data_IF_943093966313
#
_entry.id   IF_943093966313
#
_cell.length_a   1.000
_cell.length_b   1.000
_cell.length_c   1.000
_cell.angle_alpha   90.00
_cell.angle_beta   90.00
_cell.angle_gamma   90.00
#
_symmetry.space_group_name_H-M   'P 1'
#
loop_
_entity.id
_entity.type
_entity.pdbx_description
1 polymer ?
#
# COMPACT_ATOMS: atom_id res chain seq x y z
N UNK A 1 -9.49 15.95 -23.30
CA UNK A 1 -9.04 16.83 -21.73
C UNK A 1 -7.68 17.55 -21.64
N UNK A 2 -7.80 18.61 -21.32
CA UNK A 2 -6.53 19.52 -21.83
C UNK A 2 -5.70 18.90 -20.80
N UNK A 3 -3.92 18.55 -20.76
CA UNK A 3 -3.34 18.85 -19.95
C UNK A 3 -3.04 20.17 -19.20
N UNK A 4 -3.40 19.82 -17.99
CA UNK A 4 -3.05 21.29 -17.48
C UNK A 4 -1.50 21.22 -17.34
N UNK A 5 -0.58 22.21 -18.11
CA UNK A 5 0.48 22.50 -17.84
C UNK A 5 1.13 22.48 -16.31
N UNK A 6 1.21 21.88 -15.75
CA UNK A 6 2.03 22.61 -14.36
C UNK A 6 2.31 21.28 -13.15
N UNK A 7 1.62 20.01 -13.46
CA UNK A 7 1.60 18.79 -12.75
C UNK A 7 2.62 17.78 -12.90
N UNK A 8 3.83 17.91 -12.69
CA UNK A 8 5.22 16.61 -12.99
C UNK A 8 4.61 15.33 -12.76
N UNK A 9 4.92 14.90 -14.22
CA UNK A 9 4.48 13.37 -13.94
C UNK A 9 5.35 12.54 -12.71
N UNK A 10 5.14 12.20 -11.88
CA UNK A 10 5.61 11.53 -10.97
C UNK A 10 6.32 9.96 -11.31
N UNK A 11 7.18 9.09 -11.18
CA UNK A 11 7.81 7.92 -10.39
C UNK A 11 7.05 7.83 -9.55
N UNK A 12 6.62 6.45 -9.73
CA UNK A 12 5.95 5.51 -8.61
C UNK A 12 5.88 4.12 -8.87
N UNK A 13 6.22 3.79 -7.74
CA UNK A 13 6.85 2.16 -7.55
C UNK A 13 5.01 1.91 -6.20
N UNK A 14 4.61 0.64 -6.58
CA UNK A 14 3.61 -0.07 -6.05
C UNK A 14 3.86 -1.16 -5.78
N UNK A 15 4.00 -1.64 -4.40
CA UNK A 15 4.35 -3.70 -4.16
C UNK A 15 2.55 -3.95 -4.24
N UNK A 16 2.73 -5.21 -4.90
CA UNK A 16 1.55 -5.56 -4.94
C UNK A 16 0.20 -4.96 -5.78
N UNK A 17 0.41 -4.22 -6.97
CA UNK A 17 -0.07 -4.05 -7.50
C UNK A 17 -1.10 -4.42 -8.54
N UNK A 18 -1.19 -5.57 -8.65
CA UNK A 18 -1.90 -6.89 -9.29
C UNK A 18 -3.64 -7.10 -8.90
N UNK A 19 -4.14 -6.67 -7.77
CA UNK A 19 -5.21 -6.43 -7.40
C UNK A 19 -5.71 -5.74 -6.28
N UNK A 20 -7.01 -5.57 -6.10
CA UNK A 20 -7.37 -4.83 -5.09
C UNK A 20 -7.02 -3.41 -4.87
N UNK A 21 -6.73 -2.76 -3.93
CA UNK A 21 -6.42 -1.87 -3.34
C UNK A 21 -5.09 -1.08 -4.56
N UNK A 22 -4.05 -1.84 -4.42
CA UNK A 22 -2.84 -1.59 -5.04
C UNK A 22 -3.19 -1.85 -6.57
N UNK A 23 -4.24 -2.17 -7.10
CA UNK A 23 -4.11 -1.70 -8.79
C UNK A 23 -5.16 -0.87 -8.84
N UNK A 24 -6.06 -0.06 -7.54
CA UNK A 24 -6.94 1.05 -7.88
C UNK A 24 -5.99 2.21 -7.56
N UNK A 25 -5.08 2.14 -6.78
CA UNK A 25 -3.74 3.27 -6.51
C UNK A 25 -3.11 3.41 -8.19
N UNK A 26 -2.79 2.39 -8.50
CA UNK A 26 -2.10 1.76 -10.36
C UNK A 26 -3.25 2.59 -11.08
N UNK A 27 -4.14 2.27 -11.08
CA UNK A 27 -5.18 3.22 -11.35
C UNK A 27 -5.03 4.73 -11.77
N UNK A 28 -6.01 5.18 -10.77
CA UNK A 28 -5.83 6.67 -10.39
C UNK A 28 -4.43 7.20 -10.47
N UNK A 29 -3.24 6.46 -10.73
CA UNK A 29 -1.86 7.42 -10.73
C UNK A 29 -1.65 7.87 -12.06
N UNK A 30 -1.56 6.31 -12.93
CA UNK A 30 -1.91 6.31 -14.43
C UNK A 30 -3.26 7.26 -15.05
N UNK A 31 -4.06 7.47 -14.36
CA UNK A 31 -5.22 8.15 -14.75
C UNK A 31 -4.68 10.18 -14.42
N UNK A 32 -3.52 10.49 -13.43
CA UNK A 32 -3.03 11.77 -13.48
C UNK A 32 -1.74 11.54 -14.14
N UNK A 33 -1.49 10.70 -14.98
CA UNK A 33 -0.47 10.85 -15.81
C UNK A 33 1.22 10.38 -14.88
N UNK A 34 0.77 9.91 -14.28
CA UNK A 34 2.20 9.32 -13.42
C UNK A 34 2.96 8.11 -14.07
N UNK A 35 3.97 7.75 -14.07
CA UNK A 35 4.79 6.79 -14.74
C UNK A 35 4.42 5.46 -13.29
N UNK A 36 4.01 4.62 -13.74
CA UNK A 36 4.27 3.33 -12.38
C UNK A 36 4.78 2.11 -12.62
N UNK A 37 5.51 1.21 -11.76
CA UNK A 37 5.84 0.14 -11.81
C UNK A 37 5.75 -0.44 -10.23
N UNK A 38 4.60 -1.44 -11.15
CA UNK A 38 4.16 -2.51 -10.13
C UNK A 38 4.97 -3.60 -9.64
N UNK A 39 4.75 -4.77 -8.94
CA UNK A 39 5.43 -5.61 -8.18
C UNK A 39 3.81 -7.00 -8.21
N UNK A 40 4.38 -8.42 -8.52
CA UNK A 40 3.69 -9.86 -7.53
C UNK A 40 3.84 -10.61 -8.07
N UNK A 41 3.88 -11.77 -7.12
CA UNK A 41 4.38 -13.02 -7.04
C UNK A 41 3.85 -13.81 -8.34
N UNK A 42 2.33 -13.74 -8.24
CA UNK A 42 1.71 -14.73 -10.03
C UNK A 42 2.19 -13.59 -10.63
N UNK A 43 2.93 -14.69 -11.81
CA UNK A 43 2.84 -13.85 -13.31
C UNK A 43 2.01 -13.48 -13.86
N UNK A 44 1.27 -14.61 -13.95
CA UNK A 44 -0.05 -14.33 -14.56
C UNK A 44 -1.24 -13.21 -14.38
N UNK A 45 -1.46 -13.13 -12.71
CA UNK A 45 -2.12 -12.08 -12.70
C UNK A 45 -1.35 -10.70 -13.16
N UNK A 46 -0.38 -10.81 -12.18
CA UNK A 46 0.51 -9.33 -12.76
C UNK A 46 0.43 -9.48 -14.79
N UNK A 47 0.69 -10.18 -15.40
CA UNK A 47 0.20 -9.45 -16.66
C UNK A 47 -0.84 -9.00 -17.36
N UNK A 48 -2.19 -9.80 -16.77
CA UNK A 48 -3.21 -9.53 -16.80
C UNK A 48 -3.42 -7.76 -16.30
N UNK A 49 -3.17 -8.18 -15.22
CA UNK A 49 -3.16 -6.65 -15.00
C UNK A 49 -2.93 -5.88 -15.39
N UNK A 50 -1.39 -5.71 -16.02
CA UNK A 50 -0.71 -4.45 -17.06
C UNK A 50 -1.50 -4.35 -18.31
N UNK A 51 -2.18 -5.54 -19.00
CA UNK A 51 -2.82 -5.95 -19.86
C UNK A 51 -4.27 -4.98 -19.92
N UNK A 52 -5.25 -4.79 -18.63
CA UNK A 52 -6.11 -4.22 -18.45
C UNK A 52 -5.94 -2.73 -18.12
N UNK A 53 -4.95 -2.09 -17.66
CA UNK A 53 -4.20 -1.04 -17.02
C UNK A 53 -3.47 0.04 -18.50
N UNK A 54 -3.48 -1.02 -19.11
CA UNK A 54 -2.85 -0.24 -20.45
C UNK A 54 -4.40 -0.21 -21.58
N UNK A 55 -4.92 -1.01 -21.07
CA UNK A 55 -6.53 -1.00 -21.94
C UNK A 55 -7.08 0.52 -21.65
N UNK A 56 -7.71 0.51 -20.05
CA UNK A 56 -7.89 1.15 -19.65
C UNK A 56 -7.60 3.08 -19.52
N UNK A 57 -6.63 2.77 -19.80
CA UNK A 57 -5.58 4.34 -19.55
C UNK A 57 -4.46 3.81 -21.17
N UNK A 58 -5.03 4.64 -22.33
CA UNK A 58 -4.24 4.06 -23.54
C UNK A 58 -3.17 5.38 -23.48
N UNK A 59 -2.12 4.88 -23.73
CA UNK A 59 -0.46 5.45 -23.80
C UNK A 59 0.25 5.68 -22.52
N UNK A 60 -0.70 4.71 -21.22
CA UNK A 60 0.12 4.74 -20.22
C UNK A 60 1.52 4.07 -20.30
N UNK A 61 2.30 4.40 -18.96
CA UNK A 61 3.76 4.11 -18.84
C UNK A 61 3.36 3.46 -17.69
N UNK A 62 3.34 1.98 -17.86
CA UNK A 62 3.19 1.37 -16.48
C UNK A 62 4.43 -0.06 -17.39
N UNK A 63 5.07 -0.37 -16.02
CA UNK A 63 5.91 -1.71 -16.16
C UNK A 63 5.47 -2.52 -14.50
N UNK A 64 5.87 -3.78 -14.69
CA UNK A 64 5.79 -5.25 -14.17
C UNK A 64 6.66 -5.79 -14.03
N UNK A 65 7.16 -6.00 -12.54
CA UNK A 65 8.62 -7.14 -12.01
C UNK A 65 7.54 -8.63 -11.44
N UNK A 66 8.10 -9.25 -11.79
CA UNK A 66 7.57 -10.60 -11.23
C UNK A 66 8.64 -11.05 -10.22
N UNK A 67 7.95 -10.67 -8.82
CA UNK A 67 8.66 -11.23 -7.14
C UNK A 67 8.09 -10.81 -6.24
N UNK A 68 8.27 -11.73 -5.30
CA UNK A 68 8.06 -11.88 -3.70
C UNK A 68 8.91 -10.62 -2.99
N UNK A 69 8.03 -9.84 -2.16
CA UNK A 69 8.70 -8.53 -1.34
C UNK A 69 9.16 -9.57 -0.84
N UNK A 70 8.59 -10.71 -0.20
CA UNK A 70 9.75 -11.68 1.21
C UNK A 70 10.79 -11.95 0.82
N UNK A 71 10.89 -11.78 -0.28
CA UNK A 71 12.81 -12.62 -0.58
C UNK A 71 13.99 -11.54 -0.98
N UNK A 72 14.78 -12.19 0.45
CA UNK A 72 15.99 -10.65 0.04
C UNK A 72 16.40 -9.85 -0.64
N UNK A 73 16.14 -10.89 -1.97
CA UNK A 73 16.84 -9.71 -3.41
C UNK A 73 15.92 -9.38 -3.82
N UNK A 74 14.83 -9.39 -3.46
CA UNK A 74 13.24 -8.84 -4.77
C UNK A 74 13.62 -7.41 -4.78
N UNK A 75 13.89 -6.53 -3.25
CA UNK A 75 14.30 -5.22 -3.21
C UNK A 75 14.89 -4.42 -4.01
N UNK A 76 15.84 -4.95 -4.40
CA UNK A 76 17.25 -4.76 -4.62
C UNK A 76 16.77 -4.20 -6.23
N UNK A 77 15.72 -5.65 -7.10
CA UNK A 77 15.52 -6.18 -8.52
C UNK A 77 14.80 -5.41 -8.99
N UNK A 78 13.60 -4.77 -8.09
CA UNK A 78 12.75 -3.97 -7.83
C UNK A 78 12.97 -2.59 -7.93
N UNK A 79 14.17 -1.93 -7.21
CA UNK A 79 14.30 -0.72 -6.97
C UNK A 79 15.30 -0.68 -8.23
N UNK A 80 16.42 -1.36 -8.71
CA UNK A 80 16.81 -0.99 -10.56
C UNK A 80 16.14 -1.33 -11.61
N UNK A 81 14.93 -2.15 -11.36
CA UNK A 81 14.11 -2.50 -12.41
C UNK A 81 13.60 -1.25 -12.23
N UNK A 82 13.01 -0.46 -11.36
CA UNK A 82 12.12 1.04 -11.17
C UNK A 82 13.24 2.12 -11.64
N UNK A 83 14.35 2.10 -11.36
CA UNK A 83 15.38 3.17 -11.83
C UNK A 83 15.49 2.88 -13.23
N UNK A 84 15.57 2.21 -14.09
CA UNK A 84 15.72 1.54 -15.41
C UNK A 84 14.06 2.42 -16.23
N UNK A 85 13.07 1.93 -15.52
CA UNK A 85 11.88 2.28 -16.12
C UNK A 85 11.68 3.75 -16.12
N UNK A 86 11.68 3.98 -15.07
CA UNK A 86 11.08 5.89 -14.46
C UNK A 86 12.22 6.49 -14.62
N UNK A 87 13.20 6.74 -14.48
CA UNK A 87 14.29 6.93 -14.83
C UNK A 87 14.67 7.95 -13.19
N UNK A 88 13.24 8.28 -12.24
CA UNK A 88 13.32 8.49 -11.22
C UNK A 88 12.15 8.47 -10.46
N UNK A 89 12.02 8.00 -8.98
CA UNK A 89 11.15 7.21 -7.95
C UNK A 89 11.18 8.36 -7.52
N UNK A 90 9.38 9.04 -7.31
CA UNK A 90 9.23 9.88 -6.55
C UNK A 90 8.39 9.59 -5.38
N UNK A 91 7.47 8.48 -5.56
CA UNK A 91 6.82 7.58 -4.58
C UNK A 91 7.27 6.12 -4.75
N UNK A 92 7.26 6.01 -3.25
CA UNK A 92 7.20 4.62 -3.27
C UNK A 92 5.84 3.66 -2.65
N UNK A 93 5.27 2.96 -2.30
CA UNK A 93 4.29 2.32 -2.05
C UNK A 93 4.05 0.97 -1.52
N UNK A 94 4.08 0.72 -0.13
CA UNK A 94 4.47 -0.71 0.64
C UNK A 94 3.42 -1.24 0.65
N UNK A 95 2.49 -1.49 -0.65
CA UNK A 95 1.16 -1.83 -0.75
C UNK A 95 1.11 -3.43 -0.24
N UNK A 96 1.77 -4.29 -0.80
CA UNK A 96 1.71 -5.71 -0.90
C UNK A 96 1.71 -6.35 0.97
N UNK A 97 0.91 -7.01 0.97
CA UNK A 97 0.51 -7.68 1.98
C UNK A 97 -0.57 -8.93 2.54
N UNK A 98 -0.77 -9.75 3.08
CA UNK A 98 -1.85 -10.83 3.21
C UNK A 98 -2.21 -11.06 5.04
N UNK A 99 -3.42 -11.31 4.93
CA UNK A 99 -4.12 -11.42 5.72
C UNK A 99 -4.01 -12.82 6.92
N UNK A 100 -3.08 -13.45 5.94
CA UNK A 100 -3.40 -14.88 6.24
C UNK A 100 -4.08 -16.04 5.72
N UNK A 101 -4.10 -17.02 5.49
CA UNK A 101 -5.36 -18.44 4.76
C UNK A 101 -6.65 -17.81 5.48
N UNK A 102 -5.80 -18.47 6.75
CA UNK A 102 -7.53 -18.51 8.02
C UNK A 102 -7.37 -17.44 9.01
N UNK A 103 -8.42 -17.43 9.63
CA UNK A 103 -8.93 -16.40 10.68
C UNK A 103 -9.20 -16.83 12.01
N UNK A 104 -8.09 -17.98 12.60
CA UNK A 104 -8.30 -18.74 13.91
C UNK A 104 -7.17 -18.28 14.58
N UNK A 105 -7.45 -18.77 15.99
CA UNK A 105 -6.98 -18.71 17.03
C UNK A 105 -4.82 -18.79 17.13
N UNK A 106 -4.11 -18.01 17.59
CA UNK A 106 -2.76 -18.17 17.25
C UNK A 106 -2.12 -19.75 17.41
N UNK A 107 -2.69 -20.44 18.01
CA UNK A 107 -2.37 -21.89 18.54
C UNK A 107 -3.05 -22.94 17.56
N UNK A 108 -4.43 -21.95 16.49
CA UNK A 108 -4.74 -23.29 15.81
C UNK A 108 -3.72 -22.95 14.05
N UNK A 109 -3.00 -21.85 14.63
CA UNK A 109 -2.53 -21.70 13.20
C UNK A 109 -1.55 -22.30 12.31
N UNK A 110 -1.14 -22.59 11.70
CA UNK A 110 -0.04 -23.26 10.63
C UNK A 110 1.47 -22.73 10.41
N UNK A 111 2.68 -22.86 11.09
CA UNK A 111 3.66 -22.59 11.19
C UNK A 111 3.61 -21.66 9.61
N UNK A 112 3.43 -22.15 8.76
CA UNK A 112 4.00 -21.55 7.26
C UNK A 112 2.68 -20.53 7.35
N UNK A 113 1.61 -20.69 7.39
CA UNK A 113 0.84 -19.42 7.29
C UNK A 113 1.07 -18.43 7.94
N UNK A 114 2.06 -17.92 9.55
CA UNK A 114 2.66 -17.28 10.44
C UNK A 114 3.83 -16.65 9.82
N UNK A 115 4.41 -17.60 9.21
CA UNK A 115 5.93 -17.01 8.84
C UNK A 115 5.54 -16.79 7.57
N UNK A 116 4.78 -16.86 6.32
CA UNK A 116 4.43 -16.03 5.37
C UNK A 116 3.51 -14.64 5.50
N UNK A 117 2.84 -14.81 6.45
CA UNK A 117 2.43 -13.28 6.79
C UNK A 117 3.07 -12.14 7.09
N UNK A 118 4.01 -12.74 8.31
CA UNK A 118 5.20 -11.88 8.75
C UNK A 118 6.08 -11.78 7.93
N UNK A 119 6.26 -12.57 6.65
CA UNK A 119 7.56 -12.43 6.01
C UNK A 119 6.74 -11.45 4.78
N UNK A 120 5.67 -11.45 4.39
CA UNK A 120 5.21 -10.67 3.49
C UNK A 120 4.92 -9.25 3.68
N UNK A 121 4.37 -9.09 5.58
CA UNK A 121 4.13 -7.81 5.89
C UNK A 121 4.99 -7.05 6.39
N UNK A 122 5.65 -7.69 7.27
CA UNK A 122 6.67 -6.85 8.23
C UNK A 122 8.03 -7.22 7.71
N UNK A 123 8.70 -7.87 7.09
CA UNK A 123 10.06 -8.11 6.26
C UNK A 123 10.15 -7.83 4.82
N UNK A 124 9.25 -7.98 4.47
CA UNK A 124 8.90 -7.37 3.01
C UNK A 124 9.15 -5.52 3.03
N UNK A 125 8.15 -5.37 3.55
CA UNK A 125 8.19 -3.74 4.13
C UNK A 125 9.66 -2.97 4.71
N UNK A 126 10.41 -3.80 5.26
CA UNK A 126 11.60 -3.62 5.84
C UNK A 126 12.66 -3.54 4.32
N UNK A 127 12.72 -4.55 3.56
CA UNK A 127 13.31 -4.66 2.69
C UNK A 127 13.46 -3.88 2.02
N UNK A 128 11.77 -3.51 1.32
CA UNK A 128 11.24 -2.62 0.02
C UNK A 128 11.73 -1.17 0.68
N UNK A 129 11.24 -0.80 2.03
CA UNK A 129 12.28 0.72 2.88
C UNK A 129 13.57 1.09 2.35
N UNK A 130 13.87 0.08 2.76
CA UNK A 130 15.77 0.26 2.57
C UNK A 130 16.25 0.38 1.48
N UNK A 131 15.44 -0.46 0.09
CA UNK A 131 16.29 -0.27 -1.19
C UNK A 131 15.50 0.88 -1.98
N UNK A 132 14.06 1.72 -1.02
CA UNK A 132 13.85 2.74 -1.79
C UNK A 132 14.48 3.53 -0.89
N UNK A 133 14.73 4.06 0.11
CA UNK A 133 15.65 4.85 0.72
C UNK A 133 17.27 5.08 0.14
N UNK A 134 17.71 3.79 -0.41
CA UNK A 134 18.71 3.81 -1.27
C UNK A 134 18.66 4.39 -2.99
N UNK A 135 17.99 3.94 -2.93
CA UNK A 135 17.33 4.76 -4.54
C UNK A 135 17.52 6.09 -4.23
N UNK A 136 16.52 6.73 -3.48
CA UNK A 136 16.25 7.56 -3.14
C UNK A 136 17.12 8.62 -2.71
N UNK A 137 18.18 8.19 -1.91
CA UNK A 137 19.56 9.05 -1.90
C UNK A 137 20.32 9.25 -2.72
N UNK A 138 20.76 8.38 -4.01
CA UNK A 138 20.95 8.23 -4.80
C UNK A 138 20.49 9.66 -6.11
N UNK A 139 19.36 9.94 -5.94
CA UNK A 139 18.83 11.19 -7.04
C UNK A 139 19.01 12.44 -6.19
N UNK A 140 19.20 13.76 -6.86
CA UNK A 140 18.98 14.72 -6.70
C UNK A 140 18.26 15.45 -5.21
N UNK A 141 19.76 15.74 -4.53
CA UNK A 141 19.08 16.03 -2.80
C UNK A 141 18.34 17.40 -2.40
N UNK A 142 17.37 17.40 -1.93
CA UNK A 142 16.31 18.59 -1.40
C UNK A 142 16.31 19.06 -0.35
N UNK A 143 16.65 20.40 0.35
CA UNK A 143 16.10 20.97 1.61
C UNK A 143 15.16 20.61 2.09
N UNK A 144 13.71 20.31 1.33
CA UNK A 144 12.70 19.60 1.98
C UNK A 144 12.37 18.25 0.97
N UNK A 145 11.48 17.73 1.91
CA UNK A 145 11.04 16.19 1.19
C UNK A 145 10.49 16.51 0.22
N UNK A 146 10.60 15.86 -1.07
CA UNK A 146 10.54 15.74 -2.02
C UNK A 146 10.44 14.09 -2.53
N UNK A 147 10.76 12.89 -2.22
CA UNK A 147 10.70 11.77 -2.13
C UNK A 147 9.68 11.33 -1.16
N UNK A 148 9.13 10.06 -1.33
CA UNK A 148 8.25 9.87 -0.27
C UNK A 148 8.05 8.56 -0.47
N UNK A 149 8.07 7.83 0.67
CA UNK A 149 7.48 6.03 1.38
C UNK A 149 6.42 6.25 1.74
N UNK A 150 5.48 5.20 1.44
CA UNK A 150 4.12 4.67 2.30
C UNK A 150 4.04 3.52 2.61
N UNK A 151 3.44 3.48 3.58
CA UNK A 151 3.69 1.55 4.25
C UNK A 151 2.19 1.81 5.00
N UNK A 152 1.59 0.75 4.64
CA UNK A 152 0.40 0.06 4.94
C UNK A 152 0.23 -0.41 6.44
N UNK A 153 0.16 0.22 7.28
CA UNK A 153 0.37 0.13 8.65
C UNK A 153 -1.34 0.06 9.36
N UNK A 154 -1.07 -0.84 10.43
CA UNK A 154 -2.52 -0.63 11.68
C UNK A 154 -2.12 0.37 12.65
N UNK A 155 -2.91 1.63 12.86
CA UNK A 155 -3.35 2.34 14.04
C UNK A 155 -3.75 1.24 14.97
N UNK A 156 -3.12 1.73 16.27
CA UNK A 156 -4.06 1.40 17.48
C UNK A 156 -5.20 0.78 17.24
N UNK A 157 -6.31 1.53 17.30
CA UNK A 157 -7.67 1.45 16.58
C UNK A 157 -7.96 0.15 15.88
N UNK A 158 -7.55 0.60 14.56
CA UNK A 158 -7.56 -0.29 13.55
C UNK A 158 -7.58 -1.48 14.11
N UNK A 159 -6.53 -1.99 15.06
CA UNK A 159 -5.85 -3.18 15.52
C UNK A 159 -6.58 -4.08 16.10
N UNK A 160 -7.14 -3.05 17.03
CA UNK A 160 -7.73 -3.59 18.17
C UNK A 160 -9.36 -3.84 17.34
N UNK A 161 -9.89 -3.11 16.44
CA UNK A 161 -11.51 -3.53 16.06
C UNK A 161 -11.47 -4.40 15.06
N UNK A 162 -9.95 -5.06 14.43
CA UNK A 162 -9.90 -6.20 13.26
C UNK A 162 -10.19 -7.09 13.78
N UNK A 163 -11.04 -7.91 12.94
CA UNK A 163 -11.03 -9.31 13.17
C UNK A 163 -10.19 -10.34 12.83
N UNK A 164 -9.08 -9.56 12.00
CA UNK A 164 -7.80 -10.66 11.59
C UNK A 164 -7.04 -11.50 12.67
N UNK A 165 -6.36 -12.32 12.06
CA UNK A 165 -5.24 -13.54 13.24
C UNK A 165 -4.18 -12.44 13.55
N UNK A 166 -3.78 -13.04 14.69
CA UNK A 166 -2.56 -12.53 15.70
C UNK A 166 -1.50 -11.98 14.32
N UNK A 167 -1.24 -12.66 13.82
CA UNK A 167 0.70 -12.48 12.93
C UNK A 167 0.11 -11.64 11.98
N UNK A 168 -0.93 -11.24 11.36
CA UNK A 168 -1.69 -10.11 10.64
C UNK A 168 -1.58 -8.74 11.47
N UNK A 169 -2.11 -8.90 12.10
CA UNK A 169 -2.34 -7.62 13.36
C UNK A 169 -0.99 -7.06 13.71
N UNK A 170 -0.14 -8.43 14.31
CA UNK A 170 1.28 -7.74 14.69
C UNK A 170 1.89 -7.47 13.37
N UNK A 171 2.09 -8.14 12.48
CA UNK A 171 2.93 -7.83 11.64
C UNK A 171 2.72 -5.96 10.91
N UNK A 172 1.29 -5.79 10.93
CA UNK A 172 0.91 -4.38 10.40
C UNK A 172 0.80 -3.20 11.65
N UNK A 173 1.41 -3.60 13.02
CA UNK A 173 1.82 -3.05 13.74
C UNK A 173 2.98 -2.77 13.84
N UNK A 174 3.88 -3.52 13.01
CA UNK A 174 5.16 -3.77 13.06
C UNK A 174 5.35 -2.44 12.13
N UNK A 175 4.78 -2.80 11.24
CA UNK A 175 5.29 -1.79 10.07
C UNK A 175 4.55 -0.01 10.12
N UNK A 176 3.80 0.07 11.08
CA UNK A 176 3.70 1.15 11.24
C UNK A 176 4.61 1.86 12.30
N UNK A 177 5.52 0.78 13.40
CA UNK A 177 6.40 1.54 14.22
C UNK A 177 7.89 1.81 13.00
N UNK A 178 8.11 0.49 12.13
CA UNK A 178 9.06 0.79 11.04
C UNK A 178 9.24 2.29 10.46
N UNK A 179 7.57 2.94 10.14
CA UNK A 179 7.40 4.17 9.38
C UNK A 179 8.05 5.41 10.62
N UNK A 180 7.16 5.13 11.90
CA UNK A 180 7.65 6.14 13.09
C UNK A 180 9.29 5.85 12.94
N UNK A 181 10.09 4.88 13.27
CA UNK A 181 11.06 4.59 13.40
C UNK A 181 12.58 5.00 12.18
N UNK A 182 12.05 4.95 11.01
CA UNK A 182 12.70 4.96 9.64
C UNK A 182 12.81 6.74 9.74
N UNK A 183 11.34 7.23 9.77
CA UNK A 183 11.52 8.45 9.64
C UNK A 183 12.45 9.64 11.07
N UNK A 184 12.35 8.85 12.24
CA UNK A 184 13.32 9.41 12.59
C UNK A 184 15.07 9.03 12.62
N UNK A 185 15.25 8.03 12.09
CA UNK A 185 16.67 7.21 11.67
C UNK A 185 17.21 8.50 10.60
N UNK A 186 16.35 8.69 9.14
CA UNK A 186 16.47 9.80 8.30
C UNK A 186 17.04 11.38 8.65
N UNK A 187 15.74 11.47 9.99
CA UNK A 187 16.21 12.67 10.51
C UNK A 187 17.23 12.82 11.14
N UNK A 188 18.03 12.12 12.26
CA UNK A 188 18.88 12.04 12.71
C UNK A 188 20.43 11.60 11.82
N UNK A 189 20.18 11.07 10.74
CA UNK A 189 21.02 11.19 9.69
C UNK A 189 20.99 12.35 8.59
N UNK A 190 20.76 13.25 9.02
CA UNK A 190 20.57 14.79 8.40
C UNK A 190 19.73 14.24 6.94
N UNK A 191 18.93 13.13 6.30
CA UNK A 191 18.25 13.30 5.28
C UNK A 191 17.21 13.64 5.16
N UNK A 192 17.27 15.23 4.32
CA UNK A 192 15.90 16.04 4.42
C UNK A 192 15.47 15.92 2.95
N UNK A 193 15.70 15.63 1.63
CA UNK A 193 14.47 14.67 1.03
C UNK A 193 14.20 13.71 0.79
N UNK A 194 14.03 13.08 2.04
CA UNK A 194 13.16 11.76 2.16
C UNK A 194 12.10 12.11 3.28
N UNK A 195 10.92 11.51 3.23
CA UNK A 195 9.27 11.70 3.85
C UNK A 195 8.91 10.32 4.08
N UNK A 196 8.68 9.87 4.88
CA UNK A 196 7.99 8.20 4.93
C UNK A 196 6.71 8.91 6.01
N UNK A 197 6.04 7.59 5.88
CA UNK A 197 4.67 7.95 6.11
C UNK A 197 3.59 6.63 6.17
N UNK A 198 2.77 6.96 6.99
CA UNK A 198 2.00 5.68 7.21
C UNK A 198 0.86 5.71 6.53
N UNK A 199 0.06 4.89 5.63
CA UNK A 199 -0.73 4.99 4.97
C UNK A 199 -2.46 4.13 5.34
N UNK A 200 -3.47 4.43 5.84
CA UNK A 200 -4.45 3.68 6.45
C UNK A 200 -6.02 4.13 5.49
N UNK A 201 -6.11 3.37 4.73
CA UNK A 201 -6.97 3.15 3.70
C UNK A 201 -8.74 2.82 4.25
N UNK A 202 -8.54 2.53 5.78
CA UNK A 202 -9.61 1.93 6.38
C UNK A 202 -10.12 0.81 5.85
N UNK A 203 -11.29 -0.38 6.00
CA UNK A 203 -11.96 -1.58 5.44
C UNK A 203 -12.00 -0.89 4.26
N UNK A 204 -11.20 -1.69 3.02
CA UNK A 204 -11.34 -1.80 1.23
C UNK A 204 -11.89 -2.99 1.65
N UNK A 205 -12.79 -3.10 0.42
CA UNK A 205 -13.71 -3.97 0.22
C UNK A 205 -12.79 -5.07 -0.67
N UNK A 206 -12.05 -5.86 -0.19
CA UNK A 206 -11.32 -6.74 -1.23
C UNK A 206 -11.07 -8.13 -0.77
N UNK A 207 -10.47 -9.23 -1.65
CA UNK A 207 -10.69 -10.54 -1.67
C UNK A 207 -9.52 -10.62 -0.05
N UNK A 208 -8.59 -9.85 0.05
CA UNK A 208 -8.06 -9.69 1.71
C UNK A 208 -8.66 -9.54 2.91
N UNK A 209 -9.77 -8.77 3.07
CA UNK A 209 -10.77 -8.42 3.67
C UNK A 209 -11.85 -9.37 3.49
N UNK A 210 -12.10 -10.27 2.55
CA UNK A 210 -13.48 -11.21 2.65
C UNK A 210 -12.96 -12.60 2.68
N UNK A 211 -11.78 -12.77 2.92
CA UNK A 211 -10.89 -14.30 2.93
C UNK A 211 -11.36 -14.73 4.13
N UNK A 212 -11.35 -15.98 4.59
CA UNK A 212 -12.30 -16.15 5.24
C UNK A 212 -13.19 -15.80 6.63
N UNK A 213 -14.04 -14.97 6.06
CA UNK A 213 -15.23 -14.20 6.39
C UNK A 213 -16.51 -15.06 6.61
N UNK A 214 -17.30 -15.63 7.11
CA UNK A 214 -18.72 -15.83 6.84
C UNK A 214 -19.38 -15.08 6.23
N UNK A 215 -20.75 -15.96 5.67
CA UNK A 215 -21.19 -15.14 4.93
C UNK A 215 -22.06 -13.95 5.78
N UNK A 216 -22.29 -14.38 6.72
CA UNK A 216 -23.31 -12.85 7.84
C UNK A 216 -21.91 -11.63 7.70
N UNK A 217 -20.67 -11.97 7.97
CA UNK A 217 -19.69 -11.09 8.35
C UNK A 217 -19.13 -10.60 6.79
N UNK A 218 -19.54 -11.64 5.55
CA UNK A 218 -19.11 -10.92 4.31
C UNK A 218 -20.41 -9.68 4.05
N UNK A 219 -21.77 -9.95 4.23
CA UNK A 219 -22.78 -9.01 4.50
C UNK A 219 -22.46 -7.68 5.17
N UNK A 220 -21.81 -8.13 6.28
CA UNK A 220 -21.80 -6.56 7.23
C UNK A 220 -20.60 -5.89 6.48
N UNK A 221 -19.30 -6.78 6.05
CA UNK A 221 -18.51 -5.81 5.34
C UNK A 221 -18.56 -4.97 4.17
N UNK A 222 -19.85 -5.91 3.60
CA UNK A 222 -20.02 -5.05 2.02
C UNK A 222 -20.82 -3.68 2.39
N UNK A 223 -21.40 -3.79 3.44
CA UNK A 223 -22.00 -2.53 3.67
C UNK A 223 -21.39 -1.19 4.72
N UNK A 224 -20.04 -1.85 5.22
CA UNK A 224 -19.07 -0.60 5.90
C UNK A 224 -17.86 -0.44 5.26
N UNK A 225 -17.33 -1.58 4.05
CA UNK A 225 -16.24 -1.14 3.72
C UNK A 225 -16.30 -0.06 2.37
N UNK A 226 -15.49 0.17 1.88
CA UNK A 226 -15.13 1.28 0.77
C UNK A 226 -14.90 0.36 -0.48
N UNK A 227 -15.01 0.59 -1.55
CA UNK A 227 -14.64 0.07 -2.65
C UNK A 227 -13.29 0.85 -2.69
N UNK A 228 -12.62 -0.06 -3.33
CA UNK A 228 -10.46 0.29 -3.71
C UNK A 228 -10.47 1.53 -4.50
N UNK A 229 -11.37 1.81 -5.68
CA UNK A 229 -11.93 2.80 -6.27
C UNK A 229 -11.81 4.19 -5.95
N UNK A 230 -12.87 4.16 -5.22
CA UNK A 230 -13.15 5.34 -4.19
C UNK A 230 -11.99 5.64 -3.07
N UNK A 231 -11.73 4.45 -2.29
CA UNK A 231 -10.25 4.95 -1.34
C UNK A 231 -9.14 5.38 -2.09
N UNK A 232 -8.86 4.86 -3.34
CA UNK A 232 -8.01 5.22 -4.34
C UNK A 232 -7.79 6.95 -4.96
N UNK A 233 -8.77 7.21 -5.38
CA UNK A 233 -9.38 8.60 -5.56
C UNK A 233 -9.17 9.38 -4.98
N UNK A 234 -9.19 9.21 -3.39
CA UNK A 234 -9.02 10.41 -2.51
C UNK A 234 -7.41 10.25 -1.70
N UNK A 235 -7.00 8.99 -1.48
CA UNK A 235 -5.78 8.69 -1.40
C UNK A 235 -4.58 9.21 -2.31
N UNK A 236 -4.59 8.84 -3.80
CA UNK A 236 -3.44 9.47 -5.18
C UNK A 236 -3.80 10.96 -5.01
N UNK A 237 -3.95 11.85 -4.72
CA UNK A 237 -4.36 13.12 -4.57
C UNK A 237 -3.67 13.58 -3.55
N UNK A 238 -3.69 13.48 -2.31
CA UNK A 238 -2.90 13.36 -1.16
C UNK A 238 -1.22 12.59 -1.20
N UNK A 239 -1.25 11.83 -1.60
CA UNK A 239 -0.12 10.89 -1.64
C UNK A 239 0.55 11.97 -2.66
N UNK A 240 0.08 12.23 -4.06
CA UNK A 240 0.78 13.24 -5.16
C UNK A 240 1.31 14.52 -4.22
N UNK A 241 0.25 15.40 -3.51
CA UNK A 241 0.83 16.71 -2.61
C UNK A 241 1.32 16.72 -1.86
N UNK A 242 2.14 15.64 -1.36
CA UNK A 242 2.63 15.52 0.21
C UNK A 242 3.66 15.98 -0.25
N UNK A 243 4.09 17.11 1.03
CA UNK A 243 5.60 17.91 1.39
C UNK A 243 6.02 17.71 2.49
N UNK A 244 5.23 17.19 3.33
CA UNK A 244 5.74 16.80 4.73
C UNK A 244 6.67 15.47 5.15
N UNK A 245 7.50 15.58 6.26
CA UNK A 245 8.03 14.55 6.34
C UNK A 245 8.22 13.24 6.71
N UNK A 246 6.84 13.62 7.78
CA UNK A 246 6.03 12.45 8.18
C UNK A 246 4.46 12.85 8.68
N UNK A 247 3.49 11.70 8.01
CA UNK A 247 1.91 11.94 8.19
C UNK A 247 2.15 10.61 8.16
N UNK A 248 0.03 10.58 8.17
CA UNK A 248 -0.43 9.78 8.77
C UNK A 248 -1.77 9.84 7.90
N UNK A 249 -1.55 9.36 6.25
CA UNK A 249 -2.55 9.59 5.58
C UNK A 249 -3.88 8.37 5.74
N UNK A 250 -5.44 9.38 5.97
CA UNK A 250 -5.67 8.49 6.05
C UNK A 250 -7.57 8.76 4.61
N UNK A 251 -8.37 7.54 4.55
CA UNK A 251 -8.80 7.75 3.44
C UNK A 251 -9.60 8.57 4.22
N UNK A 252 -10.25 8.50 5.74
CA UNK A 252 -11.44 8.78 6.56
C UNK A 252 -11.27 9.61 7.39
N UNK A 253 -11.75 9.97 8.62
CA UNK A 253 -11.44 10.58 9.96
C UNK A 253 -12.57 9.03 10.84
N UNK A 254 -11.51 9.07 11.64
CA UNK A 254 -12.41 7.99 12.59
C UNK A 254 -13.92 7.89 12.73
N UNK A 255 -14.21 9.55 13.49
CA UNK A 255 -15.29 9.06 13.48
C UNK A 255 -16.48 9.03 12.66
N UNK A 256 -15.98 9.24 11.33
CA UNK A 256 -16.80 8.95 10.22
C UNK A 256 -17.31 7.86 10.04
N UNK A 257 -16.04 6.54 10.40
CA UNK A 257 -16.14 5.00 10.18
C UNK A 257 -16.83 4.59 11.30
N UNK A 258 -16.77 4.93 12.45
CA UNK A 258 -17.91 4.59 13.70
C UNK A 258 -19.33 5.04 13.22
N UNK A 259 -19.27 6.15 12.78
CA UNK A 259 -20.65 6.24 12.20
C UNK A 259 -21.41 5.65 11.50
N UNK A 260 -20.56 5.10 10.43
CA UNK A 260 -21.30 3.91 9.00
C UNK A 260 -21.17 2.57 9.69
N UNK A 261 -20.38 2.11 11.35
CA UNK A 261 -20.62 1.31 11.47
C UNK A 261 -22.00 1.10 12.46
N UNK A 262 -22.05 2.71 12.87
CA UNK A 262 -23.67 2.29 13.65
C UNK A 262 -24.64 2.53 12.82
N UNK A 263 -24.29 2.93 11.88
CA UNK A 263 -25.91 3.47 10.73
C UNK A 263 -26.25 1.88 10.05
N UNK A 264 -25.03 1.03 9.95
CA UNK A 264 -25.11 -0.12 8.85
C UNK A 264 -25.52 -1.45 9.83
N UNK A 265 -25.51 -1.37 11.45
CA UNK A 265 -25.92 -2.36 11.95
C UNK A 265 -27.51 -2.82 12.53
N UNK A 266 -28.46 -2.02 11.96
CA UNK A 266 -29.72 -2.19 11.25
C UNK A 266 -30.26 -2.76 10.39
N UNK A 267 -29.08 -2.71 9.49
CA UNK A 267 -29.33 -3.21 8.47
C UNK A 267 -29.09 -4.46 7.80
N UNK A 268 -28.16 -5.14 9.41
CA UNK A 268 -28.29 -6.63 9.13
C UNK A 268 -29.31 -7.17 9.68
N UNK A 269 -29.86 -6.83 10.96
CA UNK A 269 -30.75 -7.67 11.38
C UNK A 269 -31.94 -7.82 11.00
N UNK A 270 -32.25 -6.81 10.12
CA UNK A 270 -33.23 -6.74 9.14
C UNK A 270 -33.14 -7.14 7.44
#
# INVERSE_FOLDING_TARGET
MKKNNGDLSLGVVITGGTKGLGYALVSEFLAAGDRVVICGRNLQQLEAALQALRLAVPESEIYGLGCDVGDPSAGRLLADFAVSRLGRVDRWINNAGTAGLLKRPLWELDAGDILETCTTNLVGSLLMCAEAVTVMQRQPSSRKPCYHIFNMGFSMTGAALSRSAVPHKASKRGVAELTHFLSRELKSAGVKSIGVHELSPGLVLTELLLRDATEETQRFLEVIAEKPEKVASILVPKIRSITTRNTRLRYEPLAKMLFRILIGMPRIFW
#
